data_IF_137326497220
#
_entry.id   IF_137326497220
#
_cell.length_a   1.000
_cell.length_b   1.000
_cell.length_c   1.000
_cell.angle_alpha   90.00
_cell.angle_beta   90.00
_cell.angle_gamma   90.00
#
_symmetry.space_group_name_H-M   'P 1'
#
loop_
_entity.id
_entity.type
_entity.pdbx_description
1 polymer ?
#
# COMPACT_ATOMS: atom_id res chain seq x y z
N UNK A 1 11.90 -15.28 -0.31
CA UNK A 1 11.71 -14.71 0.55
C UNK A 1 12.49 -13.22 0.07
N UNK A 2 14.03 -12.92 0.01
CA UNK A 2 14.59 -12.24 -0.43
C UNK A 2 14.14 -11.62 -2.43
N UNK A 3 13.64 -12.27 -2.60
CA UNK A 3 13.14 -12.20 -4.04
C UNK A 3 11.89 -11.56 -4.20
N UNK A 4 10.94 -11.86 -3.34
CA UNK A 4 9.88 -10.99 -2.85
C UNK A 4 9.89 -9.78 -2.28
N UNK A 5 10.63 -9.77 -1.19
CA UNK A 5 11.18 -8.57 -1.22
C UNK A 5 11.78 -7.56 -1.74
N UNK A 6 12.95 -7.52 -2.55
CA UNK A 6 13.78 -7.19 -3.36
C UNK A 6 12.86 -6.65 -5.15
N UNK A 7 11.76 -7.83 -5.41
CA UNK A 7 11.17 -7.45 -6.56
C UNK A 7 9.39 -7.20 -6.14
N UNK A 8 9.32 -8.03 -5.92
CA UNK A 8 7.66 -7.74 -5.17
C UNK A 8 7.50 -6.62 -4.71
N UNK A 9 7.53 -6.51 -3.30
CA UNK A 9 7.32 -5.17 -2.27
C UNK A 9 8.22 -4.05 -2.71
N UNK A 10 8.97 -4.19 -3.99
CA UNK A 10 9.49 -3.43 -4.55
C UNK A 10 8.59 -2.35 -5.31
N UNK A 11 8.54 -3.28 -6.60
CA UNK A 11 7.29 -3.06 -7.64
C UNK A 11 6.03 -2.78 -7.14
N UNK A 12 5.62 -2.54 -5.98
CA UNK A 12 4.30 -2.83 -5.25
C UNK A 12 4.32 -1.55 -4.88
N UNK A 13 5.68 -1.09 -4.22
CA UNK A 13 5.82 0.54 -3.83
C UNK A 13 5.55 0.41 -2.51
N UNK A 14 5.61 -0.71 -1.80
CA UNK A 14 5.75 -1.39 -0.24
C UNK A 14 7.13 -0.60 0.38
N UNK A 15 7.95 -0.84 -0.09
CA UNK A 15 9.29 -0.51 0.07
C UNK A 15 9.97 -0.11 -0.75
N UNK A 16 11.26 0.94 -0.52
CA UNK A 16 12.75 1.35 -1.71
C UNK A 16 13.68 0.09 -2.02
N UNK A 17 14.31 0.26 -3.29
CA UNK A 17 15.40 -0.92 -3.29
C UNK A 17 16.68 -0.98 -2.07
N UNK A 18 16.76 0.47 -1.62
CA UNK A 18 17.68 0.75 -0.72
C UNK A 18 16.92 -0.31 0.47
N UNK A 19 15.85 0.12 1.36
CA UNK A 19 14.93 -0.53 2.48
C UNK A 19 15.17 -2.36 1.99
N UNK A 20 14.96 -2.32 0.87
CA UNK A 20 14.58 -3.94 1.15
C UNK A 20 16.15 -4.95 1.00
N UNK A 21 17.26 -3.63 0.06
CA UNK A 21 18.23 -4.24 0.47
C UNK A 21 18.81 -4.00 2.15
N UNK A 22 18.30 -3.51 2.66
CA UNK A 22 18.95 -2.98 4.55
C UNK A 22 18.43 -4.08 5.58
N UNK A 23 17.22 -4.08 4.54
CA UNK A 23 15.76 -5.42 5.53
C UNK A 23 16.20 -6.75 5.05
N UNK A 24 17.01 -7.05 3.79
CA UNK A 24 17.77 -8.02 3.64
C UNK A 24 18.90 -8.48 4.26
N UNK A 25 19.63 -7.60 4.43
CA UNK A 25 21.00 -7.79 5.20
C UNK A 25 20.66 -7.74 6.75
N UNK A 26 19.83 -7.11 7.04
CA UNK A 26 19.02 -7.37 8.50
C UNK A 26 18.62 -8.48 9.22
N UNK A 27 18.37 -9.74 7.99
CA UNK A 27 18.05 -10.97 8.30
C UNK A 27 19.22 -11.73 8.31
N UNK A 28 20.14 -11.19 8.06
CA UNK A 28 21.09 -12.67 8.10
C UNK A 28 21.72 -12.57 9.58
N UNK A 29 21.81 -13.96 9.81
CA UNK A 29 21.82 -14.84 11.02
C UNK A 29 21.34 -14.82 12.03
N UNK A 30 20.08 -14.47 11.78
CA UNK A 30 18.41 -14.44 12.31
C UNK A 30 17.68 -15.46 12.17
N UNK A 31 16.99 -16.72 13.03
CA UNK A 31 16.21 -17.01 12.57
C UNK A 31 15.17 -16.87 11.77
N UNK A 32 14.55 -17.54 10.46
CA UNK A 32 14.08 -17.04 9.37
C UNK A 32 12.44 -16.66 9.28
N UNK A 33 11.67 -17.19 10.48
CA UNK A 33 10.44 -17.16 11.17
C UNK A 33 10.26 -15.73 11.29
N UNK A 34 11.70 -15.67 12.55
CA UNK A 34 11.34 -14.24 13.15
C UNK A 34 11.51 -13.13 12.54
N UNK A 35 12.49 -13.05 11.66
CA UNK A 35 13.16 -12.26 10.66
C UNK A 35 11.98 -12.29 9.64
N UNK A 36 11.12 -13.21 8.56
CA UNK A 36 10.20 -13.31 8.28
C UNK A 36 8.80 -12.02 9.31
N UNK A 37 8.51 -12.11 10.13
CA UNK A 37 7.31 -11.83 10.84
C UNK A 37 7.82 -10.36 11.00
N UNK A 38 8.94 -10.13 11.50
CA UNK A 38 9.05 -8.51 11.69
C UNK A 38 9.24 -8.04 10.35
N UNK A 39 9.75 -8.39 9.15
CA UNK A 39 9.26 -7.52 7.73
C UNK A 39 7.73 -7.33 7.52
N UNK A 40 7.16 -8.66 8.13
CA UNK A 40 5.75 -8.60 7.65
C UNK A 40 5.05 -7.87 8.41
N UNK A 41 5.60 -7.35 9.41
CA UNK A 41 5.06 -5.81 10.24
C UNK A 41 5.09 -4.67 9.78
N UNK A 42 6.40 -4.69 9.45
CA UNK A 42 7.13 -3.22 8.98
C UNK A 42 6.38 -2.77 7.40
N UNK A 43 6.11 -3.74 6.37
CA UNK A 43 5.15 -3.88 5.41
C UNK A 43 3.76 -3.79 5.70
N UNK A 44 3.29 -4.49 6.86
CA UNK A 44 1.73 -3.82 6.97
C UNK A 44 2.04 -2.69 7.22
N UNK A 45 2.55 -1.91 8.32
CA UNK A 45 2.42 -1.15 8.73
C UNK A 45 2.72 -0.04 7.51
N UNK A 46 3.81 0.00 6.88
CA UNK A 46 3.97 0.53 5.52
C UNK A 46 2.66 1.06 4.45
N UNK A 47 1.83 -0.18 4.20
CA UNK A 47 0.67 -0.34 3.13
C UNK A 47 -0.60 0.36 3.88
N UNK A 48 -0.42 0.14 5.43
CA UNK A 48 -1.49 0.91 5.87
C UNK A 48 -1.42 2.62 6.36
N UNK A 49 0.20 2.81 5.84
CA UNK A 49 -0.14 4.58 5.84
C UNK A 49 -0.02 4.54 4.19
N UNK A 50 0.09 4.15 3.39
CA UNK A 50 -0.58 4.27 2.23
C UNK A 50 -1.63 4.40 1.97
N UNK A 51 -2.46 3.28 2.01
CA UNK A 51 -4.42 3.55 2.54
C UNK A 51 -4.38 4.86 3.08
N UNK A 52 -4.43 4.95 3.91
CA UNK A 52 -4.40 6.19 4.81
C UNK A 52 -4.30 7.24 4.43
N UNK A 53 -3.08 7.83 3.73
CA UNK A 53 -2.81 8.98 2.72
C UNK A 53 -3.81 8.68 1.84
N UNK A 54 -3.88 8.03 0.78
CA UNK A 54 -4.81 7.81 -0.69
C UNK A 54 -6.28 8.30 0.20
N UNK A 55 -6.69 7.44 1.01
CA UNK A 55 -8.31 7.83 1.93
C UNK A 55 -8.60 8.95 2.36
N UNK A 56 -7.75 10.11 2.75
CA UNK A 56 -7.46 11.06 3.28
C UNK A 56 -7.52 12.21 1.48
N UNK A 57 -6.78 11.50 0.88
CA UNK A 57 -6.59 13.01 -0.30
C UNK A 57 -7.94 12.31 -1.20
N UNK A 58 -8.54 11.71 -1.10
CA UNK A 58 -9.72 11.24 -2.57
C UNK A 58 -10.81 10.94 -1.60
N UNK A 59 -10.84 11.48 -0.72
CA UNK A 59 -12.16 11.60 0.31
C UNK A 59 -12.97 9.98 0.46
N UNK A 60 -11.93 9.20 0.96
CA UNK A 60 -12.56 7.62 0.86
C UNK A 60 -12.04 6.90 -0.71
N UNK A 61 -11.93 7.39 -1.32
CA UNK A 61 -11.68 6.27 -2.51
C UNK A 61 -13.00 5.11 -3.01
N UNK A 62 -12.38 3.98 -3.73
CA UNK A 62 -13.27 2.95 -3.41
C UNK A 62 -13.58 2.66 -1.63
N UNK A 63 -13.01 2.74 -1.18
CA UNK A 63 -13.19 2.16 0.39
C UNK A 63 -13.89 3.34 1.17
N UNK A 64 -14.83 4.03 0.81
CA UNK A 64 -15.14 5.40 1.28
C UNK A 64 -15.92 5.16 2.07
N UNK A 65 -16.52 3.89 2.78
CA UNK A 65 -17.16 3.47 4.16
C UNK A 65 -16.70 2.73 5.05
N UNK A 66 -16.64 3.26 6.51
CA UNK A 66 -16.32 3.33 7.50
C UNK A 66 -16.38 1.29 7.72
N UNK A 67 -16.92 0.82 7.01
CA UNK A 67 -16.97 -0.71 7.64
C UNK A 67 -15.70 -1.01 6.66
N UNK A 68 -16.06 -0.83 5.02
CA UNK A 68 -14.70 -1.15 4.29
C UNK A 68 -13.45 -1.10 4.33
N UNK A 69 -13.14 0.14 5.73
CA UNK A 69 -12.03 1.11 5.73
C UNK A 69 -11.64 -0.22 7.11
N UNK A 70 -12.62 -0.62 8.11
CA UNK A 70 -12.62 -1.90 9.33
C UNK A 70 -12.04 -3.13 8.19
N UNK A 71 -12.40 -4.00 7.21
CA UNK A 71 -12.18 -5.06 6.58
C UNK A 71 -11.18 -4.82 6.15
N UNK A 72 -10.44 -3.72 5.40
CA UNK A 72 -9.45 -3.27 5.18
C UNK A 72 -8.31 -3.65 6.32
N UNK A 73 -8.69 -3.08 7.52
CA UNK A 73 -7.31 -3.07 8.76
C UNK A 73 -7.33 -3.73 9.34
N UNK A 74 -8.48 -5.08 8.89
CA UNK A 74 -8.28 -6.39 9.53
C UNK A 74 -7.64 -7.26 9.03
N UNK A 75 -8.07 -7.25 7.51
CA UNK A 75 -7.19 -7.97 6.86
C UNK A 75 -6.02 -8.04 6.72
N UNK A 76 -5.65 -6.54 6.56
CA UNK A 76 -3.89 -6.21 6.21
C UNK A 76 -2.90 -6.58 8.03
N UNK A 77 -4.07 -6.01 8.73
CA UNK A 77 -3.55 -7.05 10.45
C UNK A 77 -3.19 -8.68 10.50
N UNK A 78 -3.97 -9.21 9.89
CA UNK A 78 -4.33 -10.79 9.90
C UNK A 78 -2.99 -11.68 9.45
N UNK A 79 -2.69 -10.95 8.07
CA UNK A 79 -1.39 -11.08 7.29
C UNK A 79 -0.17 -11.67 7.67
N UNK A 80 -0.50 -13.11 8.25
CA UNK A 80 0.70 -13.93 8.47
C UNK A 80 2.29 -13.95 8.29
N UNK A 81 2.20 -13.66 6.84
CA UNK A 81 3.14 -13.88 5.70
C UNK A 81 3.82 -13.20 5.11
N UNK A 82 4.99 -13.30 4.22
CA UNK A 82 5.23 -12.32 3.13
C UNK A 82 4.72 -12.39 2.09
N UNK A 83 4.50 -13.57 1.88
CA UNK A 83 4.05 -14.06 0.42
C UNK A 83 2.37 -13.45 0.39
N UNK A 84 1.50 -13.92 1.47
CA UNK A 84 0.20 -13.49 1.67
C UNK A 84 0.02 -11.84 1.62
N UNK A 85 0.79 -11.30 2.11
CA UNK A 85 0.98 -9.60 2.19
C UNK A 85 1.09 -9.19 0.50
N UNK A 86 2.22 -9.72 -0.06
CA UNK A 86 1.99 -9.64 -1.49
C UNK A 86 0.72 -9.72 -1.94
N UNK A 87 0.68 -11.08 -1.68
CA UNK A 87 -0.99 -11.17 -2.49
C UNK A 87 -1.91 -10.11 -2.54
N UNK A 88 -2.31 -9.95 -1.19
CA UNK A 88 -3.25 -8.62 -0.80
C UNK A 88 -2.98 -7.48 -1.23
N UNK A 89 -1.65 -6.95 -1.02
CA UNK A 89 -1.17 -5.69 -1.41
C UNK A 89 -1.57 -5.53 -3.09
N UNK A 90 -1.57 -6.65 -3.96
CA UNK A 90 -1.26 -6.77 -5.20
C UNK A 90 -2.84 -6.66 -5.32
N UNK A 91 -3.63 -7.12 -5.19
CA UNK A 91 -5.13 -7.19 -4.82
C UNK A 91 -5.93 -5.39 -4.48
N UNK A 92 -5.84 -4.96 -3.35
CA UNK A 92 -5.93 -3.50 -3.18
C UNK A 92 -5.12 -2.49 -4.00
N UNK A 93 -3.63 -2.60 -4.14
CA UNK A 93 -3.59 -1.53 -4.91
C UNK A 93 -4.22 -1.69 -6.43
N UNK A 94 -4.28 -2.66 -7.05
CA UNK A 94 -5.06 -2.45 -8.58
C UNK A 94 -6.40 -2.36 -7.71
N UNK A 95 -7.24 -2.51 -7.26
CA UNK A 95 -8.82 -1.70 -7.16
C UNK A 95 -8.40 -0.08 -6.85
N UNK A 96 -7.65 0.48 -6.25
CA UNK A 96 -6.66 1.61 -5.81
C UNK A 96 -6.54 2.29 -7.42
N UNK A 97 -5.98 1.65 -8.54
CA UNK A 97 -5.60 2.05 -9.76
C UNK A 97 -6.64 2.43 -10.61
N UNK A 98 -7.61 1.13 -10.75
CA UNK A 98 -9.15 0.69 -11.55
C UNK A 98 -9.84 2.50 -10.82
N UNK A 99 -9.86 2.55 -9.55
CA UNK A 99 -10.38 3.67 -9.30
C UNK A 99 -9.94 4.89 -9.76
N UNK A 100 -8.90 5.28 -9.46
CA UNK A 100 -8.12 5.80 -9.76
C UNK A 100 -8.45 6.53 -11.36
N UNK A 101 -8.36 5.43 -12.16
CA UNK A 101 -8.52 5.57 -13.66
C UNK A 101 -9.77 5.65 -14.01
N UNK A 102 -10.93 4.83 -13.28
CA UNK A 102 -12.33 6.03 -13.75
C UNK A 102 -12.44 6.92 -13.21
N UNK A 103 -11.77 7.18 -12.28
CA UNK A 103 -12.21 8.94 -11.57
C UNK A 103 -11.44 9.73 -12.05
N UNK A 104 -9.99 9.55 -13.30
CA UNK A 104 -9.18 10.67 -13.83
C UNK A 104 -9.99 12.00 -14.31
N UNK A 105 -10.76 12.06 -14.79
CA UNK A 105 -11.58 13.29 -14.80
C UNK A 105 -12.48 14.18 -13.96
N UNK A 106 -12.52 13.87 -12.80
CA UNK A 106 -12.87 13.81 -11.88
C UNK A 106 -11.73 14.79 -10.87
N UNK A 107 -10.63 13.88 -10.88
CA UNK A 107 -9.84 14.78 -10.41
C UNK A 107 -8.93 15.45 -10.91
N UNK A 108 -8.80 15.66 -12.13
CA UNK A 108 -8.08 17.01 -13.04
C UNK A 108 -8.80 18.31 -12.57
N UNK A 109 -10.41 18.41 -12.79
CA UNK A 109 -10.86 19.31 -12.37
C UNK A 109 -11.31 20.20 -11.00
N UNK A 110 -10.40 18.78 -9.92
CA UNK A 110 -10.43 19.57 -8.50
C UNK A 110 -8.77 20.32 -8.28
N UNK A 111 -8.06 19.95 -9.91
CA UNK A 111 -6.06 20.68 -9.31
C UNK A 111 -6.35 21.60 -10.61
N UNK A 112 -7.59 22.11 -11.13
CA UNK A 112 -7.52 23.35 -12.40
C UNK A 112 -8.91 23.80 -11.79
N UNK A 113 -9.27 23.86 -10.71
CA UNK A 113 -10.30 24.69 -10.45
C UNK A 113 -10.36 26.17 -9.19
N UNK A 114 -9.10 26.24 -9.99
CA UNK A 114 -8.66 27.96 -9.94
C UNK A 114 -8.92 28.92 -11.13
N UNK A 115 -10.25 28.96 -10.32
CA UNK A 115 -10.84 30.64 -10.65
C UNK A 115 -10.80 31.46 -12.23
N UNK A 116 -11.87 30.93 -13.18
CA UNK A 116 -12.17 31.34 -14.61
C UNK A 116 -12.92 32.33 -13.83
N UNK A 117 -12.73 33.98 -13.56
CA UNK A 117 -13.83 35.17 -13.15
C UNK A 117 -13.71 35.98 -14.58
N UNK A 118 -14.80 35.12 -15.11
CA UNK A 118 -15.03 35.94 -16.21
C UNK A 118 -15.86 37.43 -15.84
N UNK A 119 -15.14 38.34 -16.74
CA UNK A 119 -16.01 39.75 -16.68
C UNK A 119 -17.08 40.17 -17.22
#
# INVERSE_FOLDING_TARGET
MEELLKNDCVNLGLVTCKQAEQMSRGMVGREPKKAEADIVVELRATLHTQIRKFLRKHKGGPWNNPKAQEVLRIEIASTGSLRSLVQMARSILSERDEWLMANRGKLSSLLFGGKVRAK
#
